data_IF_458393740109
#
_entry.id   IF_458393740109
#
_cell.length_a   1.000
_cell.length_b   1.000
_cell.length_c   1.000
_cell.angle_alpha   90.00
_cell.angle_beta   90.00
_cell.angle_gamma   90.00
#
_symmetry.space_group_name_H-M   'P 1'
#
loop_
_entity.id
_entity.type
_entity.pdbx_description
1 polymer ?
#
# COMPACT_ATOMS: atom_id res chain seq x y z
N UNK A 1 0.71 1.42 22.51
CA UNK A 1 1.41 1.61 23.97
C UNK A 1 1.63 3.02 24.56
N UNK A 2 1.26 3.61 25.33
CA UNK A 2 1.76 4.39 25.80
C UNK A 2 2.74 4.27 26.27
N UNK A 3 4.56 4.69 25.71
CA UNK A 3 6.05 4.40 26.21
C UNK A 3 5.57 4.26 28.28
N UNK A 4 5.33 3.20 28.20
CA UNK A 4 6.23 2.19 29.03
C UNK A 4 7.24 2.39 29.83
N UNK A 5 7.82 2.67 30.58
CA UNK A 5 9.92 2.68 31.32
C UNK A 5 9.67 1.29 31.44
N UNK A 6 9.98 0.48 30.46
CA UNK A 6 10.60 -0.66 30.65
C UNK A 6 10.70 -1.91 29.73
N UNK A 7 11.43 -1.31 29.03
CA UNK A 7 12.33 -2.02 28.15
C UNK A 7 13.76 -1.43 27.94
N UNK A 8 15.02 -1.75 28.78
CA UNK A 8 15.97 -1.56 27.69
C UNK A 8 16.63 -1.31 26.41
N UNK A 9 15.54 -0.48 25.91
CA UNK A 9 16.03 -0.41 24.48
C UNK A 9 17.26 0.51 24.16
N UNK A 10 18.21 -0.26 23.86
CA UNK A 10 19.40 0.27 22.94
C UNK A 10 19.51 0.11 21.28
N UNK A 11 19.92 1.45 21.25
CA UNK A 11 19.58 2.52 20.54
C UNK A 11 20.96 2.75 19.89
N UNK A 12 21.26 3.38 18.32
CA UNK A 12 22.71 3.21 17.74
C UNK A 12 22.19 4.54 16.91
N UNK A 13 23.56 4.74 16.27
CA UNK A 13 23.36 5.79 14.84
C UNK A 13 23.06 5.33 13.93
N UNK A 14 22.16 5.20 12.73
CA UNK A 14 21.99 4.74 11.75
C UNK A 14 23.36 4.23 10.94
N UNK A 15 24.34 2.97 10.49
CA UNK A 15 25.11 2.63 9.93
C UNK A 15 26.20 3.25 9.17
N UNK A 16 24.63 3.70 8.34
CA UNK A 16 25.12 4.18 6.74
C UNK A 16 24.48 5.68 6.88
N UNK A 17 24.67 6.41 8.23
CA UNK A 17 24.70 7.92 8.27
C UNK A 17 25.96 8.64 7.64
N UNK A 18 25.87 9.78 7.05
CA UNK A 18 26.80 10.62 6.24
C UNK A 18 26.75 12.11 6.72
N UNK A 19 27.90 12.53 7.20
CA UNK A 19 27.74 13.64 7.29
C UNK A 19 28.50 15.25 7.16
N UNK A 20 28.33 15.56 6.23
CA UNK A 20 28.98 16.74 5.52
C UNK A 20 28.98 18.05 6.27
N UNK A 21 30.11 18.42 6.69
CA UNK A 21 30.16 19.77 7.62
C UNK A 21 30.97 21.23 6.03
N UNK A 22 29.56 22.06 6.54
CA UNK A 22 29.58 22.78 5.30
C UNK A 22 30.20 24.16 6.15
N UNK A 23 30.61 24.99 5.15
CA UNK A 23 31.36 26.28 5.52
C UNK A 23 30.64 27.08 6.64
N UNK A 24 31.19 27.70 8.05
CA UNK A 24 30.43 28.10 8.97
C UNK A 24 30.11 27.24 10.07
N UNK A 25 28.92 27.43 10.57
CA UNK A 25 28.15 26.69 11.66
C UNK A 25 26.95 25.68 11.40
N UNK A 26 27.38 25.72 10.08
CA UNK A 26 26.13 24.37 9.53
C UNK A 26 26.73 23.08 9.00
N UNK A 27 26.31 22.20 9.18
CA UNK A 27 27.02 20.79 8.72
C UNK A 27 25.33 20.43 7.92
N UNK A 28 25.37 19.18 7.20
CA UNK A 28 24.44 18.24 6.72
C UNK A 28 24.66 17.55 6.88
N UNK A 29 23.34 16.31 7.70
CA UNK A 29 23.37 15.13 8.00
C UNK A 29 22.20 14.31 6.88
N UNK A 30 23.06 13.09 6.60
CA UNK A 30 22.25 12.41 5.47
C UNK A 30 22.45 10.92 5.51
N UNK A 31 21.11 10.48 5.03
CA UNK A 31 21.39 8.88 5.00
C UNK A 31 20.91 8.82 3.34
N UNK A 32 21.73 8.89 2.74
CA UNK A 32 21.85 8.85 0.94
C UNK A 32 20.60 8.16 0.57
N UNK A 33 20.98 6.71 0.96
CA UNK A 33 20.14 5.39 0.56
C UNK A 33 18.98 5.71 1.06
N UNK A 34 18.72 6.46 2.12
CA UNK A 34 17.66 6.74 2.47
C UNK A 34 16.90 8.17 2.27
N UNK A 35 17.57 8.68 1.32
CA UNK A 35 17.20 9.65 0.43
C UNK A 35 16.61 11.33 1.46
N UNK A 36 17.03 10.82 2.67
CA UNK A 36 16.78 11.91 3.48
C UNK A 36 18.06 12.93 4.07
N UNK A 37 17.93 14.19 3.26
CA UNK A 37 18.85 15.16 3.94
C UNK A 37 18.82 16.04 4.68
N UNK A 38 19.32 16.66 5.98
CA UNK A 38 18.69 17.74 6.81
C UNK A 38 19.62 18.97 7.02
N UNK A 39 19.74 19.66 6.86
CA UNK A 39 20.66 20.85 7.40
C UNK A 39 20.28 21.37 8.92
N UNK A 40 21.55 20.86 9.48
CA UNK A 40 21.95 20.73 10.79
C UNK A 40 22.80 21.49 11.11
N UNK A 41 22.87 22.67 12.29
CA UNK A 41 24.07 23.15 13.15
C UNK A 41 24.86 21.97 13.40
N UNK A 42 26.58 22.84 13.48
CA UNK A 42 27.50 21.63 13.25
C UNK A 42 27.68 21.09 14.71
N UNK A 43 26.89 21.95 15.86
CA UNK A 43 26.98 20.88 17.20
C UNK A 43 26.05 20.19 17.42
N UNK A 44 24.57 19.63 16.41
CA UNK A 44 24.25 18.56 16.37
C UNK A 44 24.71 17.32 15.53
N UNK A 45 25.94 17.77 14.47
CA UNK A 45 26.42 16.82 13.82
C UNK A 45 27.76 16.50 14.90
N UNK A 46 28.46 16.85 15.70
CA UNK A 46 29.63 16.39 16.55
C UNK A 46 28.59 15.80 17.59
N UNK A 47 27.40 16.16 18.14
CA UNK A 47 26.96 15.02 18.91
C UNK A 47 26.07 13.77 18.38
N UNK A 48 26.29 13.82 16.77
CA UNK A 48 25.84 12.77 16.43
C UNK A 48 27.02 11.73 15.77
N UNK A 49 28.48 12.35 15.70
CA UNK A 49 29.45 11.82 16.09
C UNK A 49 29.72 11.28 16.76
N UNK A 50 29.32 12.12 18.09
CA UNK A 50 29.94 11.57 19.63
C UNK A 50 29.21 9.81 20.05
N UNK A 51 28.14 10.06 19.72
CA UNK A 51 27.12 9.28 19.77
C UNK A 51 27.74 7.92 18.95
N UNK A 52 27.64 7.92 17.53
CA UNK A 52 28.18 7.08 16.57
C UNK A 52 29.15 6.14 17.02
N UNK A 53 30.31 6.28 17.41
CA UNK A 53 31.08 6.36 18.54
C UNK A 53 31.08 5.41 19.82
N UNK A 54 29.79 5.17 20.43
CA UNK A 54 29.62 4.40 21.04
C UNK A 54 28.97 2.82 21.15
N UNK A 55 29.15 2.49 19.95
CA UNK A 55 28.22 1.26 19.15
C UNK A 55 26.77 1.28 19.36
N UNK A 56 26.32 1.53 20.58
CA UNK A 56 25.43 1.55 20.97
C UNK A 56 25.12 2.80 22.79
N UNK A 57 23.40 2.97 22.60
CA UNK A 57 23.46 4.00 23.89
C UNK A 57 21.96 3.77 24.18
N UNK A 58 21.82 4.30 25.73
CA UNK A 58 20.33 4.83 26.05
C UNK A 58 19.97 5.73 25.01
N UNK A 59 18.23 6.01 25.77
CA UNK A 59 17.18 7.34 25.05
C UNK A 59 17.84 8.88 26.08
N UNK A 60 18.02 7.81 27.65
CA UNK A 60 18.32 8.82 28.18
C UNK A 60 19.82 9.39 28.68
N UNK A 61 20.70 8.86 27.74
CA UNK A 61 22.00 9.06 26.61
C UNK A 61 21.81 10.59 25.62
N UNK A 62 20.52 10.10 25.32
CA UNK A 62 20.60 11.25 24.21
C UNK A 62 19.54 12.37 24.58
N UNK A 63 18.83 12.24 25.64
CA UNK A 63 18.30 13.26 26.52
C UNK A 63 19.57 14.44 27.12
N UNK A 64 20.65 13.95 27.69
CA UNK A 64 21.36 14.34 28.62
C UNK A 64 22.36 15.41 27.03
N UNK A 65 22.29 15.37 25.76
CA UNK A 65 22.71 15.86 24.94
C UNK A 65 22.41 16.62 23.93
N UNK A 66 20.68 16.42 23.40
CA UNK A 66 19.80 17.11 22.70
C UNK A 66 18.29 17.55 23.49
N UNK A 67 17.85 18.26 22.99
CA UNK A 67 16.02 18.34 23.43
C UNK A 67 15.20 17.47 22.34
N UNK A 68 14.44 16.87 23.29
CA UNK A 68 13.30 16.26 22.67
C UNK A 68 12.61 16.39 21.33
N UNK A 69 12.99 17.56 21.08
CA UNK A 69 12.39 17.85 19.52
C UNK A 69 13.50 17.52 18.52
N UNK A 70 14.41 17.13 18.99
CA UNK A 70 16.00 17.32 18.26
C UNK A 70 15.67 15.61 18.24
N UNK A 71 15.49 14.76 19.24
CA UNK A 71 15.64 13.04 19.61
C UNK A 71 14.25 12.82 18.49
N UNK A 72 13.15 13.22 18.75
CA UNK A 72 12.15 13.14 17.46
C UNK A 72 12.94 13.23 16.09
N UNK A 73 13.10 14.33 15.75
CA UNK A 73 13.31 14.67 14.16
C UNK A 73 14.70 13.91 13.89
N UNK A 74 15.40 13.35 15.08
CA UNK A 74 16.43 12.26 14.57
C UNK A 74 15.70 10.71 14.29
N UNK A 75 15.06 10.18 15.44
CA UNK A 75 14.27 9.10 15.16
C UNK A 75 13.26 9.37 13.81
N UNK A 76 12.15 10.06 13.61
CA UNK A 76 11.09 10.07 12.92
C UNK A 76 12.12 10.03 11.66
N UNK A 77 13.42 10.76 11.58
CA UNK A 77 14.31 10.68 9.77
C UNK A 77 15.52 9.59 10.14
N UNK A 78 14.93 8.17 11.10
CA UNK A 78 16.11 7.23 10.94
C UNK A 78 17.46 7.28 11.30
N UNK A 79 18.25 8.76 11.77
CA UNK A 79 19.41 8.94 11.85
C UNK A 79 19.75 8.20 13.06
N UNK A 80 18.92 7.71 14.14
CA UNK A 80 18.76 6.74 15.71
C UNK A 80 17.83 5.82 14.98
N UNK A 81 18.23 4.72 15.52
CA UNK A 81 17.57 3.44 15.74
C UNK A 81 17.68 2.65 16.68
N UNK A 82 16.82 1.40 17.05
CA UNK A 82 17.06 0.48 17.99
C UNK A 82 17.47 -0.57 17.25
N UNK A 83 18.42 -0.83 18.18
CA UNK A 83 19.66 -2.00 17.64
C UNK A 83 19.21 -2.85 16.89
N UNK A 84 17.83 -3.59 18.08
CA UNK A 84 16.66 -4.35 17.05
C UNK A 84 16.46 -4.13 15.71
N UNK A 85 16.46 -3.32 15.10
CA UNK A 85 15.94 -2.78 13.64
C UNK A 85 17.22 -2.95 12.87
N UNK A 86 18.56 -3.06 13.38
CA UNK A 86 19.10 -3.20 12.26
C UNK A 86 19.36 -4.25 11.00
N UNK A 87 18.58 -5.10 11.21
CA UNK A 87 18.60 -6.44 10.55
C UNK A 87 17.28 -5.62 9.70
N UNK A 88 16.39 -5.18 10.08
CA UNK A 88 15.03 -4.35 9.09
C UNK A 88 15.11 -3.66 8.55
N UNK A 89 15.90 -2.59 9.01
CA UNK A 89 16.40 -1.29 7.99
C UNK A 89 17.86 -2.03 6.89
N UNK A 90 18.73 -2.99 6.90
CA UNK A 90 19.42 -3.71 6.12
C UNK A 90 18.67 -3.91 5.35
N UNK A 91 17.36 -4.58 5.89
CA UNK A 91 16.65 -5.54 4.91
C UNK A 91 15.90 -4.82 4.01
N UNK A 92 14.93 -3.81 4.66
CA UNK A 92 13.83 -3.48 4.17
C UNK A 92 13.96 -1.36 4.09
N UNK A 93 14.87 -1.06 3.89
CA UNK A 93 15.24 0.74 4.13
C UNK A 93 13.14 1.13 3.52
N UNK A 94 13.09 2.07 4.18
CA UNK A 94 11.60 2.80 4.27
C UNK A 94 11.80 4.40 4.71
N UNK A 95 11.26 5.00 3.47
CA UNK A 95 11.27 6.43 4.02
C UNK A 95 9.67 7.22 4.42
N UNK A 96 9.80 8.21 5.52
CA UNK A 96 8.27 8.39 6.02
C UNK A 96 7.76 9.27 4.44
N UNK A 97 6.40 8.52 5.17
CA UNK A 97 5.81 9.91 4.16
C UNK A 97 5.82 11.43 4.27
N UNK A 98 5.91 12.25 3.40
CA UNK A 98 5.63 14.14 3.72
C UNK A 98 4.41 14.15 3.98
N UNK A 99 3.36 13.29 3.66
CA UNK A 99 1.57 13.44 3.61
C UNK A 99 1.47 12.39 3.89
N UNK A 100 1.49 11.81 5.39
CA UNK A 100 1.04 10.64 5.77
C UNK A 100 -0.48 10.19 5.72
N UNK A 101 -0.97 9.17 5.54
CA UNK A 101 -2.63 8.59 5.74
C UNK A 101 -2.49 8.35 6.75
N UNK A 102 -3.67 9.22 7.75
CA UNK A 102 -3.91 9.18 8.93
C UNK A 102 -2.57 9.34 9.82
N UNK A 103 -2.37 8.09 10.76
CA UNK A 103 -0.90 8.43 11.44
C UNK A 103 0.30 7.73 11.03
N UNK A 104 1.39 8.61 11.53
CA UNK A 104 2.63 8.28 10.94
C UNK A 104 3.22 6.97 11.49
N UNK A 105 3.27 5.89 11.04
CA UNK A 105 4.41 4.65 11.62
C UNK A 105 5.55 4.54 11.11
N UNK A 106 6.41 4.73 12.27
CA UNK A 106 7.72 4.65 11.54
C UNK A 106 8.11 2.90 12.01
N UNK A 107 9.23 2.44 11.21
CA UNK A 107 9.58 1.01 11.61
C UNK A 107 9.60 0.46 13.18
N UNK A 108 10.12 1.41 13.83
CA UNK A 108 10.36 0.98 15.21
C UNK A 108 9.15 1.23 15.76
N UNK A 109 7.86 1.59 15.68
CA UNK A 109 6.62 1.40 16.10
C UNK A 109 5.70 0.12 15.66
N UNK A 110 6.44 -0.74 14.52
CA UNK A 110 5.59 -1.90 14.50
C UNK A 110 5.05 -2.83 15.25
N UNK A 111 5.60 -2.95 16.34
CA UNK A 111 4.67 -3.60 17.72
C UNK A 111 3.98 -3.14 18.06
N UNK A 112 3.84 -1.49 18.08
CA UNK A 112 2.70 -1.21 18.62
C UNK A 112 1.31 -1.39 18.32
N UNK A 113 1.56 -1.81 16.80
CA UNK A 113 0.40 -2.33 16.08
C UNK A 113 -0.79 -3.56 16.44
N UNK A 114 -1.93 -3.14 16.33
CA UNK A 114 -3.07 -4.30 17.15
C UNK A 114 -3.49 -4.70 15.60
N UNK A 115 -4.35 -6.05 16.00
CA UNK A 115 -5.39 -7.04 15.77
C UNK A 115 -6.02 -5.60 14.90
N UNK A 116 -6.63 -5.59 13.38
CA UNK A 116 -7.23 -4.87 12.31
C UNK A 116 -7.04 -3.71 12.38
N UNK A 117 -5.73 -2.94 12.89
CA UNK A 117 -5.19 -1.78 12.04
C UNK A 117 -4.84 -1.66 11.30
N UNK A 118 -4.74 -0.64 10.28
CA UNK A 118 -4.79 -0.60 8.90
C UNK A 118 -3.34 0.15 8.87
N UNK A 119 -2.30 -0.49 7.65
CA UNK A 119 -1.24 -0.02 7.53
C UNK A 119 -1.32 0.27 5.61
N UNK A 120 -1.44 1.70 5.79
CA UNK A 120 -0.99 1.79 4.28
C UNK A 120 0.86 2.57 3.74
N UNK A 121 0.97 1.90 2.56
CA UNK A 121 2.56 2.34 2.47
C UNK A 121 2.52 2.22 0.76
N UNK A 122 3.72 2.77 0.36
CA UNK A 122 4.17 2.60 -0.85
C UNK A 122 5.02 1.49 -1.53
N UNK A 123 4.79 0.93 -2.21
CA UNK A 123 5.74 -0.24 -2.51
C UNK A 123 6.42 0.21 -4.32
N UNK A 124 7.46 0.44 -4.69
CA UNK A 124 7.71 0.75 -6.61
C UNK A 124 7.98 -0.36 -7.15
N UNK A 125 7.22 -1.59 -7.00
CA UNK A 125 7.99 -2.82 -7.49
C UNK A 125 7.65 -2.39 -8.82
N UNK A 126 8.73 -2.95 -9.88
CA UNK A 126 8.33 -2.82 -11.34
C UNK A 126 9.29 -3.54 -12.16
N UNK A 127 8.11 -4.37 -12.90
CA UNK A 127 9.29 -6.24 -13.75
C UNK A 127 9.20 -4.96 -15.01
N UNK A 128 9.26 -4.09 -15.52
CA UNK A 128 9.54 -3.50 -16.60
C UNK A 128 9.98 -1.68 -16.64
N UNK A 129 11.02 -1.65 -17.09
CA UNK A 129 12.21 -0.48 -17.29
C UNK A 129 11.49 0.94 -18.13
N UNK A 130 10.67 0.00 -19.13
CA UNK A 130 10.62 0.88 -20.39
C UNK A 130 9.33 0.52 -20.97
N UNK A 131 8.57 1.00 -20.26
CA UNK A 131 7.15 1.18 -20.69
C UNK A 131 6.67 2.45 -20.57
N UNK A 132 5.79 3.00 -21.84
CA UNK A 132 5.50 4.44 -22.05
C UNK A 132 5.57 5.02 -21.06
N UNK A 133 4.46 4.70 -20.10
CA UNK A 133 4.14 5.13 -18.89
C UNK A 133 4.14 4.98 -17.51
N UNK A 134 5.42 5.37 -16.92
CA UNK A 134 6.32 4.60 -15.98
C UNK A 134 5.21 3.95 -14.52
N UNK A 135 5.56 3.49 -14.18
CA UNK A 135 4.38 3.08 -12.53
C UNK A 135 4.57 3.34 -11.31
N UNK A 136 6.17 3.42 -10.89
CA UNK A 136 6.36 3.17 -9.48
C UNK A 136 6.50 4.35 -9.06
N UNK A 137 6.40 5.58 -9.01
CA UNK A 137 5.97 6.15 -8.09
C UNK A 137 4.21 6.92 -8.55
N UNK A 138 3.03 5.89 -9.14
CA UNK A 138 2.15 5.98 -8.95
C UNK A 138 1.26 6.44 -7.74
N UNK A 139 1.85 5.24 -6.82
CA UNK A 139 1.47 5.02 -5.72
C UNK A 139 1.27 6.15 -4.98
N UNK A 140 2.28 6.95 -4.76
CA UNK A 140 2.95 8.38 -3.88
C UNK A 140 1.00 9.56 -3.81
N UNK A 141 0.76 9.46 -5.83
CA UNK A 141 -0.02 10.45 -5.89
C UNK A 141 -1.25 9.86 -5.40
N UNK A 142 -1.66 8.76 -5.06
CA UNK A 142 -2.90 8.02 -4.68
C UNK A 142 -2.86 8.08 -3.27
N UNK A 143 -1.63 8.49 -2.44
CA UNK A 143 -1.35 8.20 -1.04
C UNK A 143 -1.45 10.29 -0.66
N UNK A 144 -1.34 11.03 -1.80
CA UNK A 144 -1.55 12.13 -1.56
C UNK A 144 -2.95 12.45 -1.71
N UNK A 145 -3.56 11.78 -2.85
CA UNK A 145 -5.11 12.44 -2.58
C UNK A 145 -5.93 11.93 -1.27
N UNK A 146 -5.42 10.68 -1.06
CA UNK A 146 -5.83 9.97 0.42
C UNK A 146 -5.59 10.36 1.28
N UNK A 147 -4.41 11.20 1.40
CA UNK A 147 -4.21 12.07 2.54
C UNK A 147 -5.31 13.25 2.34
N UNK A 148 -5.44 13.69 1.54
CA UNK A 148 -5.93 14.91 1.59
C UNK A 148 -7.76 14.74 1.49
N UNK A 149 -8.42 12.94 1.86
CA UNK A 149 -9.63 13.02 1.99
C UNK A 149 -9.81 12.59 3.42
N UNK A 150 -8.53 12.43 4.50
CA UNK A 150 -8.83 12.14 5.81
C UNK A 150 -8.13 13.72 6.66
N UNK A 151 -8.04 14.78 5.30
CA UNK A 151 -7.66 15.90 6.70
C UNK A 151 -8.50 16.58 6.88
N UNK A 152 -7.99 17.39 7.71
CA UNK A 152 -9.08 18.35 8.02
C UNK A 152 -8.17 19.67 8.31
N UNK A 153 -9.29 20.99 7.56
CA UNK A 153 -9.02 22.22 7.17
C UNK A 153 -8.04 23.30 8.39
N UNK A 154 -7.84 22.77 9.33
CA UNK A 154 -7.15 23.10 10.42
C UNK A 154 -5.96 23.27 11.24
N UNK A 155 -5.30 21.53 11.58
CA UNK A 155 -4.15 21.66 11.29
C UNK A 155 -3.69 19.66 11.38
N UNK A 156 -2.70 19.11 10.95
CA UNK A 156 -2.42 18.12 10.89
C UNK A 156 -2.37 17.01 12.09
N UNK A 157 -2.80 17.54 13.29
CA UNK A 157 -3.29 16.69 14.99
C UNK A 157 -4.52 16.96 15.04
N UNK A 158 -5.36 17.43 14.54
CA UNK A 158 -6.59 17.38 14.80
C UNK A 158 -7.52 16.65 14.73
N UNK A 159 -7.76 15.65 15.18
CA UNK A 159 -8.70 14.30 15.52
C UNK A 159 -10.40 15.00 14.64
N UNK A 160 -10.84 14.98 13.36
CA UNK A 160 -11.38 15.01 12.74
C UNK A 160 -12.85 14.32 11.93
N UNK A 161 -13.94 14.84 12.38
CA UNK A 161 -14.68 14.22 11.67
C UNK A 161 -15.07 14.30 10.46
N UNK A 162 -14.80 12.60 9.80
CA UNK A 162 -15.08 12.56 8.19
C UNK A 162 -17.02 12.32 8.33
N UNK A 163 -17.35 12.98 7.22
CA UNK A 163 -18.77 12.82 6.92
C UNK A 163 -18.84 11.67 5.49
N UNK A 164 -18.98 10.36 6.39
CA UNK A 164 -19.38 9.18 5.17
C UNK A 164 -20.57 9.83 4.38
N UNK A 165 -21.06 9.96 3.55
CA UNK A 165 -22.18 10.72 3.02
C UNK A 165 -22.82 9.17 2.32
N UNK A 166 -21.97 7.62 2.08
CA UNK A 166 -22.69 6.92 1.29
C UNK A 166 -22.85 6.00 2.33
N UNK A 167 -22.59 6.07 3.63
CA UNK A 167 -23.19 5.35 4.86
C UNK A 167 -23.76 6.36 5.44
N UNK A 168 -23.57 7.55 6.06
CA UNK A 168 -24.74 8.60 6.53
C UNK A 168 -24.16 8.69 8.09
N UNK A 169 -22.77 8.18 8.03
CA UNK A 169 -22.13 8.41 8.96
C UNK A 169 -21.10 9.29 9.44
N UNK A 170 -20.89 10.12 10.10
CA UNK A 170 -19.79 10.58 11.22
C UNK A 170 -18.55 9.67 11.60
N UNK A 171 -17.66 9.67 10.78
CA UNK A 171 -16.46 8.47 11.48
C UNK A 171 -14.99 9.32 11.88
N UNK A 172 -14.79 9.46 13.15
CA UNK A 172 -13.30 9.79 13.85
C UNK A 172 -12.41 9.45 12.55
N UNK A 173 -11.23 10.41 12.13
CA UNK A 173 -10.46 9.57 11.64
C UNK A 173 -9.63 8.64 12.68
N UNK A 174 -9.05 9.42 13.60
CA UNK A 174 -9.20 8.33 14.83
C UNK A 174 -9.66 7.15 15.50
N UNK A 175 -10.70 6.63 14.83
CA UNK A 175 -11.47 5.33 15.08
C UNK A 175 -10.73 4.51 13.78
N UNK A 176 -10.48 5.25 12.82
CA UNK A 176 -9.83 4.45 11.72
C UNK A 176 -8.63 3.61 12.26
N UNK A 177 -7.98 3.65 12.37
CA UNK A 177 -6.67 3.19 13.44
C UNK A 177 -5.41 3.27 12.15
N UNK A 178 -5.67 3.90 11.45
CA UNK A 178 -5.17 4.52 10.20
C UNK A 178 -3.43 4.45 10.18
N UNK A 179 -2.30 4.06 10.02
CA UNK A 179 -0.90 4.58 9.84
C UNK A 179 -0.51 4.52 8.52
N UNK A 180 0.26 5.30 8.37
CA UNK A 180 1.42 5.53 7.03
C UNK A 180 2.55 4.89 6.89
N UNK A 181 3.27 3.79 6.68
CA UNK A 181 4.95 3.41 6.97
C UNK A 181 5.73 3.85 6.18
N UNK A 182 4.91 5.05 5.04
CA UNK A 182 5.86 5.46 3.98
C UNK A 182 6.14 4.76 2.97
N UNK A 183 7.34 4.99 2.50
CA UNK A 183 8.00 4.45 0.69
C UNK A 183 8.96 3.46 0.94
N UNK A 184 9.04 2.45 0.10
CA UNK A 184 9.79 1.58 0.68
C UNK A 184 10.55 2.42 -0.47
N UNK A 185 12.02 2.16 -0.07
CA UNK A 185 13.14 2.65 -1.03
C UNK A 185 13.64 1.89 -1.73
N UNK A 186 14.16 2.35 -3.09
CA UNK A 186 14.07 2.35 -4.38
C UNK A 186 15.28 2.62 -5.34
N UNK A 187 15.99 2.08 -5.69
CA UNK A 187 16.98 3.49 -6.40
C UNK A 187 17.05 2.34 -8.20
N UNK A 188 16.30 2.86 -8.82
CA UNK A 188 15.93 2.30 -10.18
C UNK A 188 17.16 2.11 -11.07
N UNK A 189 18.10 2.92 -10.61
CA UNK A 189 19.47 2.47 -11.47
C UNK A 189 20.37 1.51 -11.04
N UNK A 190 20.15 1.04 -9.68
CA UNK A 190 20.88 0.36 -9.48
C UNK A 190 20.27 -1.48 -8.84
N UNK A 191 19.19 -1.15 -8.55
CA UNK A 191 17.71 -2.50 -7.95
C UNK A 191 16.98 -2.47 -8.86
N UNK A 192 17.16 -3.96 -8.45
CA UNK A 192 15.71 -4.89 -9.71
C UNK A 192 14.56 -5.08 -9.32
N UNK A 193 13.52 -5.45 -9.70
CA UNK A 193 12.12 -5.77 -9.34
C UNK A 193 12.27 -6.69 -7.99
N UNK A 194 13.02 -7.49 -8.05
CA UNK A 194 12.78 -8.96 -6.69
C UNK A 194 14.19 -8.21 -5.57
N UNK A 195 14.27 -7.25 -5.84
CA UNK A 195 15.19 -6.55 -4.26
C UNK A 195 14.07 -5.76 -4.21
N UNK A 196 13.16 -4.78 -4.76
CA UNK A 196 12.33 -4.32 -4.52
C UNK A 196 10.97 -5.27 -3.44
N UNK A 197 10.53 -5.95 -4.58
CA UNK A 197 9.57 -6.73 -3.93
C UNK A 197 9.78 -7.63 -2.97
N UNK A 198 10.89 -8.47 -2.73
CA UNK A 198 11.92 -9.08 -1.34
C UNK A 198 11.85 -7.88 0.00
N UNK A 199 11.38 -6.65 -0.42
CA UNK A 199 11.63 -6.18 0.95
C UNK A 199 10.00 -5.56 1.09
N UNK A 200 9.34 -5.49 0.24
CA UNK A 200 7.63 -5.28 0.37
C UNK A 200 7.14 -6.62 1.14
N UNK A 201 7.35 -8.12 0.03
CA UNK A 201 7.09 -8.97 1.02
C UNK A 201 7.31 -9.54 2.75
N UNK A 202 8.45 -8.60 2.63
CA UNK A 202 8.78 -8.62 4.18
C UNK A 202 8.01 -7.84 5.34
N UNK A 203 7.73 -6.92 4.93
CA UNK A 203 7.22 -5.73 5.41
C UNK A 203 5.74 -6.21 5.68
N UNK A 204 5.02 -6.65 4.33
CA UNK A 204 3.72 -7.41 4.31
C UNK A 204 3.56 -8.87 5.26
N UNK A 205 4.63 -9.89 5.64
CA UNK A 205 4.88 -10.18 6.74
C UNK A 205 5.05 -9.83 8.13
N UNK A 206 5.69 -8.77 8.40
CA UNK A 206 5.69 -8.11 9.65
C UNK A 206 4.62 -7.36 10.37
N UNK A 207 3.41 -6.79 9.10
CA UNK A 207 2.19 -6.32 9.12
C UNK A 207 1.23 -7.76 9.47
N UNK A 208 1.40 -8.44 8.45
CA UNK A 208 0.15 -10.02 8.61
C UNK A 208 0.54 -10.74 10.01
N UNK A 209 1.30 -10.99 10.86
CA UNK A 209 1.96 -11.33 11.78
C UNK A 209 1.50 -10.43 13.08
N UNK A 210 1.62 -9.56 13.24
CA UNK A 210 0.63 -8.48 14.13
C UNK A 210 -1.21 -8.43 13.99
N UNK A 211 -1.79 -8.91 12.70
CA UNK A 211 -2.84 -9.04 12.58
C UNK A 211 -3.74 -7.98 11.92
N UNK A 212 -2.68 -6.95 11.42
CA UNK A 212 -2.86 -5.75 11.22
C UNK A 212 -3.38 -6.02 9.82
N UNK A 213 -4.30 -5.08 9.04
CA UNK A 213 -4.51 -4.85 7.45
C UNK A 213 -3.70 -4.34 6.95
N UNK A 214 -3.23 -4.13 5.57
CA UNK A 214 -2.50 -4.06 5.02
C UNK A 214 -3.07 -3.18 3.43
N UNK A 215 -3.20 -2.06 2.93
CA UNK A 215 -2.92 -1.43 1.76
C UNK A 215 -1.23 -0.87 1.34
N UNK A 216 -1.38 -1.96 0.02
CA UNK A 216 0.25 -1.54 -0.70
C UNK A 216 -0.51 -0.37 -1.61
N UNK A 217 0.03 0.84 -1.99
CA UNK A 217 -0.09 1.60 -3.29
C UNK A 217 0.94 1.50 -4.03
N UNK A 218 1.05 1.17 -5.13
CA UNK A 218 1.89 1.52 -6.66
C UNK A 218 2.49 -0.09 -7.10
N UNK A 219 3.36 0.01 -7.32
CA UNK A 219 4.02 -0.70 -8.43
C UNK A 219 3.12 -1.16 -9.43
N UNK A 220 3.93 -2.18 -10.78
CA UNK A 220 3.32 -2.90 -11.72
C UNK A 220 3.00 -3.62 -11.17
N UNK A 221 1.89 -4.57 -11.54
CA UNK A 221 0.73 -5.77 -10.99
C UNK A 221 1.70 -6.70 -10.26
N UNK A 222 3.44 -7.22 -11.35
CA UNK A 222 3.98 -7.78 -10.58
C UNK A 222 4.59 -8.15 -9.22
N UNK A 223 4.11 -6.43 -8.43
CA UNK A 223 4.20 -6.56 -6.97
C UNK A 223 2.98 -7.53 -6.79
N UNK A 224 1.82 -8.31 -7.13
CA UNK A 224 1.18 -9.00 -6.33
C UNK A 224 1.70 -10.37 -5.91
N UNK A 225 2.66 -10.99 -6.78
CA UNK A 225 3.34 -11.61 -5.89
C UNK A 225 3.89 -11.93 -4.99
N UNK A 226 4.50 -10.85 -4.31
CA UNK A 226 5.34 -10.58 -3.33
C UNK A 226 4.43 -10.15 -2.19
N UNK A 227 3.50 -9.59 -2.33
CA UNK A 227 2.47 -8.91 -1.24
C UNK A 227 0.92 -10.32 -0.95
N UNK A 228 0.94 -11.33 -1.97
CA UNK A 228 -0.08 -12.66 -1.90
C UNK A 228 1.01 -13.39 -1.30
N UNK A 229 2.25 -13.33 -1.39
CA UNK A 229 3.45 -14.57 -1.07
C UNK A 229 3.69 -14.13 0.66
N UNK A 230 3.33 -13.00 0.84
CA UNK A 230 4.00 -12.86 2.23
C UNK A 230 2.69 -13.08 3.27
N UNK A 231 1.44 -13.42 2.65
CA UNK A 231 0.04 -13.30 3.39
C UNK A 231 0.52 -15.11 4.20
N UNK A 232 1.12 -15.98 3.45
CA UNK A 232 0.84 -17.27 3.63
C UNK A 232 1.84 -17.73 4.96
N UNK A 233 2.27 -16.46 5.80
CA UNK A 233 2.94 -16.61 6.66
C UNK A 233 1.67 -16.63 7.89
N UNK A 234 0.66 -16.32 7.82
CA UNK A 234 -0.13 -16.15 8.65
C UNK A 234 -1.40 -16.92 8.47
N UNK A 235 -1.54 -16.85 6.82
CA UNK A 235 -2.96 -16.92 6.25
C UNK A 235 -2.84 -18.07 5.33
N UNK A 236 -3.01 -19.31 6.00
CA UNK A 236 -2.75 -20.87 5.46
C UNK A 236 -3.24 -21.10 4.14
N UNK A 237 -4.64 -20.26 3.99
CA UNK A 237 -5.72 -20.53 2.91
C UNK A 237 -6.09 -19.07 2.52
N UNK A 238 -6.13 -18.70 1.41
CA UNK A 238 -6.66 -17.58 1.26
C UNK A 238 -7.76 -17.48 -0.06
N UNK A 239 -8.82 -16.48 -0.25
CA UNK A 239 -9.10 -15.98 -2.19
C UNK A 239 -8.56 -15.02 -2.23
N UNK A 240 -8.19 -14.63 -3.37
CA UNK A 240 -7.66 -13.56 -3.83
C UNK A 240 -9.00 -13.25 -5.04
N UNK A 241 -8.78 -11.80 -4.77
CA UNK A 241 -9.91 -10.48 -5.88
C UNK A 241 -8.60 -10.18 -6.68
N UNK A 242 -8.78 -10.30 -7.96
CA UNK A 242 -8.09 -9.77 -8.85
C UNK A 242 -9.01 -8.61 -9.64
N UNK A 243 -8.82 -7.44 -9.66
CA UNK A 243 -9.54 -6.21 -10.47
C UNK A 243 -8.42 -5.82 -11.56
N UNK A 244 -8.73 -6.36 -12.97
CA UNK A 244 -8.33 -5.83 -14.09
C UNK A 244 -8.94 -6.43 -15.36
N UNK A 245 -8.08 -5.54 -16.14
CA UNK A 245 -8.61 -5.67 -17.07
C UNK A 245 -8.43 -6.86 -18.22
N UNK A 246 -7.39 -7.26 -17.71
CA UNK A 246 -6.23 -8.44 -18.45
C UNK A 246 -6.31 -9.63 -17.15
N UNK A 247 -5.55 -11.01 -17.88
CA UNK A 247 -5.60 -11.89 -16.63
C UNK A 247 -4.64 -11.99 -15.97
N UNK A 248 -2.94 -11.21 -16.70
CA UNK A 248 -2.05 -11.68 -16.34
C UNK A 248 -1.68 -13.22 -16.22
N UNK A 249 -1.87 -14.25 -17.19
CA UNK A 249 -1.71 -15.37 -16.98
C UNK A 249 -1.03 -15.46 -18.23
N UNK A 250 -0.15 -14.26 -18.75
CA UNK A 250 0.27 -15.08 -19.98
C UNK A 250 1.84 -15.36 -19.74
N UNK A 251 1.84 -16.82 -20.72
CA UNK A 251 3.06 -17.48 -20.88
C UNK A 251 3.21 -18.17 -21.94
N UNK A 252 4.00 -17.44 -22.88
CA UNK A 252 4.53 -17.40 -24.13
C UNK A 252 4.91 -18.41 -24.72
N UNK A 253 6.18 -19.06 -24.25
CA UNK A 253 6.96 -19.98 -23.82
C UNK A 253 8.26 -19.24 -24.95
N UNK A 254 8.41 -18.06 -24.61
CA UNK A 254 9.85 -17.29 -24.86
C UNK A 254 10.32 -16.79 -23.27
N UNK A 255 12.08 -17.16 -23.47
CA UNK A 255 12.38 -16.88 -22.16
C UNK A 255 12.38 -15.80 -21.39
N UNK A 256 11.69 -14.84 -22.11
CA UNK A 256 11.46 -13.58 -21.32
C UNK A 256 10.26 -13.43 -20.74
N UNK A 257 9.35 -14.57 -21.23
CA UNK A 257 7.58 -14.87 -20.75
C UNK A 257 8.20 -16.00 -19.40
N UNK A 258 9.31 -16.53 -19.25
CA UNK A 258 9.64 -17.38 -18.01
C UNK A 258 9.82 -16.62 -16.86
N UNK A 259 10.60 -15.42 -17.09
CA UNK A 259 10.69 -14.14 -15.84
C UNK A 259 9.00 -13.87 -15.97
N UNK A 260 8.71 -13.75 -14.48
CA UNK A 260 7.67 -13.28 -13.88
C UNK A 260 7.60 -11.53 -13.71
N UNK A 261 6.19 -11.11 -14.40
CA UNK A 261 6.45 -9.98 -14.85
C UNK A 261 4.76 -9.08 -14.52
N UNK A 262 4.58 -7.80 -14.96
CA UNK A 262 3.06 -7.70 -14.48
C UNK A 262 1.99 -8.62 -15.40
N UNK A 263 2.09 -8.79 -16.76
CA UNK A 263 1.42 -9.26 -17.85
C UNK A 263 1.64 -11.10 -17.51
N UNK A 264 2.22 -11.58 -16.31
CA UNK A 264 2.16 -12.99 -16.07
C UNK A 264 2.24 -13.44 -14.36
N UNK A 265 1.96 -12.73 -14.20
CA UNK A 265 2.13 -12.84 -12.30
C UNK A 265 0.96 -13.28 -11.79
N UNK A 266 0.05 -13.65 -12.56
CA UNK A 266 -1.06 -14.22 -11.66
C UNK A 266 -0.80 -15.94 -12.29
N UNK A 267 0.01 -16.38 -13.42
CA UNK A 267 0.31 -17.52 -13.91
C UNK A 267 1.47 -18.14 -12.13
N UNK A 268 1.84 -17.29 -11.69
CA UNK A 268 2.71 -17.91 -10.43
C UNK A 268 1.76 -17.92 -9.55
N UNK A 269 0.95 -16.66 -9.19
CA UNK A 269 0.49 -16.61 -7.58
C UNK A 269 -0.93 -18.24 -7.62
N UNK A 270 -1.31 -18.25 -8.62
CA UNK A 270 -2.37 -19.46 -8.97
C UNK A 270 -1.65 -20.97 -8.48
N UNK A 271 0.23 -20.73 -8.73
CA UNK A 271 0.60 -22.19 -8.26
C UNK A 271 0.84 -21.87 -6.70
N UNK A 272 0.81 -21.21 -5.97
CA UNK A 272 1.13 -20.91 -4.54
C UNK A 272 -0.01 -21.69 -3.79
N UNK A 273 0.47 -22.45 -2.95
CA UNK A 273 0.19 -23.61 -2.07
C UNK A 273 -1.21 -23.24 -1.29
N UNK A 274 -0.69 -21.94 -1.00
CA UNK A 274 -2.19 -21.50 0.11
C UNK A 274 -3.12 -20.21 -0.99
N UNK A 275 -2.95 -20.49 -2.18
CA UNK A 275 -3.89 -19.58 -2.86
C UNK A 275 -4.83 -20.75 -3.13
N UNK A 276 -5.93 -20.86 -2.44
CA UNK A 276 -7.39 -21.95 -2.83
C UNK A 276 -8.00 -20.67 -4.29
N UNK A 277 -8.31 -20.27 -4.48
CA UNK A 277 -9.03 -19.55 -5.38
C UNK A 277 -9.02 -17.94 -5.95
N UNK A 278 -8.83 -17.63 -6.93
CA UNK A 278 -9.16 -16.39 -7.78
C UNK A 278 -9.85 -15.97 -8.10
N UNK A 279 -10.40 -15.16 -8.08
CA UNK A 279 -11.31 -14.36 -9.26
C UNK A 279 -10.93 -13.28 -9.59
N UNK A 280 -11.50 -12.89 -11.12
CA UNK A 280 -11.02 -12.26 -12.04
C UNK A 280 -11.91 -10.95 -12.41
N UNK A 281 -12.37 -10.10 -12.03
CA UNK A 281 -13.00 -9.26 -12.18
C UNK A 281 -13.25 -7.99 -12.95
N UNK A 282 -13.62 -7.47 -14.37
CA UNK A 282 -13.94 -6.93 -15.27
C UNK A 282 -12.45 -7.20 -16.22
N UNK A 283 -12.17 -8.23 -16.61
CA UNK A 283 -11.72 -8.90 -17.53
C UNK A 283 -11.83 -8.28 -18.90
N UNK A 284 -11.59 -8.46 -19.97
CA UNK A 284 -11.95 -7.98 -21.14
C UNK A 284 -10.80 -7.63 -22.22
N UNK A 285 -9.75 -7.84 -22.12
CA UNK A 285 -8.48 -7.81 -22.83
C UNK A 285 -7.66 -9.00 -22.54
N UNK A 286 -7.43 -9.95 -23.54
CA UNK A 286 -6.95 -11.15 -23.49
C UNK A 286 -6.06 -11.73 -24.79
N UNK A 287 -5.08 -11.35 -24.28
CA UNK A 287 -3.91 -12.11 -25.36
C UNK A 287 -4.27 -13.73 -25.50
N UNK A 288 -4.23 -13.91 -26.88
CA UNK A 288 -4.52 -15.50 -27.41
C UNK A 288 -2.94 -16.34 -27.46
N UNK A 289 -2.67 -16.95 -26.71
CA UNK A 289 -1.44 -17.82 -26.22
C UNK A 289 -1.12 -18.84 -27.25
N UNK A 290 -0.29 -19.07 -27.74
CA UNK A 290 0.24 -19.98 -28.36
C UNK A 290 0.36 -21.21 -27.37
N UNK A 291 -0.85 -21.83 -27.27
CA UNK A 291 -0.75 -23.17 -26.01
C UNK A 291 0.33 -24.68 -26.41
N UNK A 292 0.97 -23.95 -27.82
CA UNK A 292 1.70 -25.32 -28.52
C UNK A 292 2.53 -26.10 -27.17
N UNK A 293 3.48 -25.31 -26.24
CA UNK A 293 4.50 -25.41 -25.47
C UNK A 293 3.85 -25.67 -24.12
N UNK A 294 2.93 -24.61 -23.37
CA UNK A 294 2.70 -24.53 -21.98
C UNK A 294 1.41 -25.76 -22.12
N UNK A 295 1.49 -26.69 -20.97
CA UNK A 295 0.28 -27.59 -20.76
C UNK A 295 -0.59 -26.73 -20.09
N UNK A 296 -1.25 -26.84 -21.07
CA UNK A 296 -3.21 -26.60 -20.60
C UNK A 296 -3.41 -26.90 -19.75
N UNK A 297 -2.94 -26.28 -18.42
CA UNK A 297 -3.87 -26.89 -17.38
C UNK A 297 -5.08 -25.86 -16.98
N UNK A 298 -5.92 -26.79 -16.68
CA UNK A 298 -7.16 -26.15 -16.56
C UNK A 298 -6.98 -25.27 -15.42
N UNK A 299 -7.12 -23.91 -15.71
CA UNK A 299 -6.75 -23.18 -14.49
C UNK A 299 -7.70 -23.38 -13.17
N UNK A 300 -7.72 -24.64 -12.27
CA UNK A 300 -9.10 -25.15 -11.50
C UNK A 300 -8.85 -23.97 -10.87
N UNK A 301 -8.34 -23.04 -10.22
CA UNK A 301 -8.40 -22.31 -9.01
C UNK A 301 -9.36 -20.68 -9.39
N UNK A 302 -9.26 -20.50 -10.92
CA UNK A 302 -9.47 -19.09 -11.62
C UNK A 302 -10.91 -19.14 -11.95
N UNK A 303 -10.82 -18.51 -11.64
CA UNK A 303 -12.70 -17.53 -12.36
C UNK A 303 -12.50 -16.62 -12.69
N UNK A 304 -13.35 -16.16 -13.44
CA UNK A 304 -13.10 -14.80 -14.24
C UNK A 304 -14.76 -14.53 -14.21
N UNK A 305 -14.96 -13.18 -13.92
CA UNK A 305 -15.90 -12.53 -14.40
C UNK A 305 -15.89 -10.89 -15.56
N UNK A 306 -16.22 -10.84 -16.32
CA UNK A 306 -15.98 -10.01 -17.53
C UNK A 306 -16.41 -8.76 -17.53
N UNK A 307 -15.71 -7.65 -17.75
CA UNK A 307 -16.70 -6.91 -17.59
C UNK A 307 -17.93 -6.82 -18.30
N UNK A 308 -18.12 -7.19 -19.34
CA UNK A 308 -19.41 -7.48 -20.00
C UNK A 308 -20.61 -7.98 -18.65
N UNK A 309 -19.97 -8.72 -18.55
CA UNK A 309 -21.16 -9.53 -17.29
C UNK A 309 -21.03 -8.85 -15.75
N UNK A 310 -19.99 -8.58 -15.51
CA UNK A 310 -20.12 -7.23 -14.32
C UNK A 310 -20.85 -6.58 -14.57
N UNK A 311 -20.89 -5.64 -15.73
CA UNK A 311 -21.55 -3.94 -15.98
C UNK A 311 -23.55 -4.95 -16.09
N UNK A 312 -23.07 -5.76 -17.21
CA UNK A 312 -25.18 -6.18 -17.71
C UNK A 312 -25.76 -7.34 -16.37
N UNK A 313 -24.78 -8.11 -15.67
CA UNK A 313 -25.40 -9.12 -14.67
C UNK A 313 -25.05 -8.57 -13.27
N UNK A 314 -24.11 -7.99 -13.00
CA UNK A 314 -23.58 -7.42 -11.95
C UNK A 314 -22.71 -8.72 -11.05
N UNK A 315 -22.39 -8.53 -10.03
CA UNK A 315 -20.84 -9.40 -9.34
C UNK A 315 -21.85 -10.32 -8.37
N UNK A 316 -23.23 -10.99 -8.85
CA UNK A 316 -23.75 -12.32 -8.55
C UNK A 316 -22.63 -13.01 -7.88
N UNK A 317 -22.43 -13.75 -8.87
CA UNK A 317 -21.47 -14.98 -8.94
C UNK A 317 -19.88 -14.73 -7.96
N UNK A 318 -19.36 -13.53 -8.34
CA UNK A 318 -18.90 -13.46 -7.48
C UNK A 318 -18.92 -13.51 -5.91
N UNK A 319 -19.50 -12.95 -5.81
CA UNK A 319 -20.48 -12.85 -4.04
C UNK A 319 -20.60 -14.19 -3.75
N UNK A 320 -21.74 -15.15 -4.49
CA UNK A 320 -22.15 -16.44 -4.49
C UNK A 320 -20.52 -17.42 -3.59
N UNK A 321 -19.42 -16.71 -4.57
CA UNK A 321 -18.31 -17.92 -4.61
C UNK A 321 -17.37 -17.30 -3.23
N UNK A 322 -17.77 -16.07 -2.67
CA UNK A 322 -17.25 -15.96 -1.17
C UNK A 322 -16.93 -16.63 -0.18
N UNK A 323 -15.78 -17.57 -0.14
CA UNK A 323 -16.41 -18.43 1.29
C UNK A 323 -15.96 -17.89 2.25
N UNK A 324 -16.72 -17.71 3.74
CA UNK A 324 -15.95 -17.00 4.53
C UNK A 324 -15.50 -17.76 5.56
N UNK A 325 -15.05 -19.11 5.36
CA UNK A 325 -13.72 -19.84 5.64
C UNK A 325 -11.90 -19.49 5.20
N UNK A 326 -12.37 -18.64 4.15
CA UNK A 326 -10.88 -18.20 3.49
C UNK A 326 -10.86 -16.53 4.22
N UNK A 327 -9.14 -16.61 4.30
CA UNK A 327 -8.99 -14.98 4.69
C UNK A 327 -9.14 -14.62 3.00
N UNK A 328 -9.23 -13.10 3.11
CA UNK A 328 -9.49 -13.07 1.22
C UNK A 328 -8.60 -11.60 0.59
N UNK A 329 -7.70 -11.60 -0.05
CA UNK A 329 -6.87 -10.69 -0.53
C UNK A 329 -7.43 -9.83 -1.68
N UNK A 330 -7.50 -8.32 -1.85
CA UNK A 330 -7.80 -7.86 -3.40
C UNK A 330 -6.53 -7.16 -3.70
N UNK A 331 -6.44 -7.53 -4.99
CA UNK A 331 -5.29 -6.77 -6.07
C UNK A 331 -6.26 -5.98 -7.11
N UNK A 332 -5.74 -4.51 -6.80
CA UNK A 332 -6.74 -4.03 -7.95
C UNK A 332 -6.02 -2.98 -9.26
N UNK A 333 -5.88 -3.61 -10.29
CA UNK A 333 -5.73 -2.70 -10.78
C UNK A 333 -5.97 -1.78 -11.29
N UNK A 334 -5.88 -0.69 -11.35
CA UNK A 334 -6.82 0.71 -11.98
C UNK A 334 -7.16 0.38 -13.28
N UNK A 335 -6.67 -0.09 -14.14
CA UNK A 335 -6.88 -0.41 -15.43
C UNK A 335 -8.42 -1.36 -15.77
N UNK A 336 -8.64 -1.83 -14.84
CA UNK A 336 -9.75 -2.46 -14.85
C UNK A 336 -11.21 -1.38 -15.14
N UNK A 337 -11.15 -0.34 -14.55
CA UNK A 337 -11.85 0.93 -15.03
C UNK A 337 -11.88 1.32 -16.44
N UNK A 338 -12.86 1.88 -16.72
CA UNK A 338 -13.09 2.00 -18.45
C UNK A 338 -11.60 3.51 -18.60
N UNK A 339 -11.05 3.18 -19.35
CA UNK A 339 -9.83 3.76 -20.13
C UNK A 339 -10.13 5.01 -20.42
N UNK A 340 -11.14 5.83 -20.93
CA UNK A 340 -11.74 7.03 -20.90
C UNK A 340 -11.12 8.08 -19.30
N UNK A 341 -11.22 7.03 -18.26
CA UNK A 341 -11.37 7.94 -17.00
C UNK A 341 -10.17 7.56 -16.55
N UNK A 342 -9.52 6.69 -16.84
CA UNK A 342 -7.95 5.96 -16.33
C UNK A 342 -7.04 6.59 -17.05
N UNK A 343 -6.63 7.85 -18.16
CA UNK A 343 -5.79 7.48 -19.17
C UNK A 343 -4.32 7.65 -18.77
N UNK A 344 -4.19 7.80 -17.29
CA UNK A 344 -2.72 7.50 -17.08
C UNK A 344 -2.39 6.43 -16.41
N UNK A 345 -3.34 5.23 -17.00
CA UNK A 345 -2.68 3.68 -16.51
C UNK A 345 -1.66 3.15 -17.66
N UNK A 346 -0.94 2.47 -17.61
CA UNK A 346 -0.08 2.29 -18.68
C UNK A 346 -0.34 1.37 -19.58
N UNK A 347 -1.80 0.44 -19.37
CA UNK A 347 -2.28 -0.51 -20.22
C UNK A 347 -4.12 -0.02 -20.38
N UNK A 348 -4.00 1.18 -20.84
CA UNK A 348 -5.94 1.58 -20.90
C UNK A 348 -6.76 0.79 -21.97
N UNK A 349 -7.24 0.10 -21.45
CA UNK A 349 -8.64 -0.45 -22.28
C UNK A 349 -10.10 -0.35 -21.94
N UNK A 350 -10.39 0.20 -23.61
CA UNK A 350 -12.35 0.82 -23.49
C UNK A 350 -12.66 -0.09 -22.79
N UNK A 351 -13.94 0.44 -22.13
CA UNK A 351 -15.25 -0.51 -21.99
C UNK A 351 -15.27 -1.08 -20.63
N UNK A 352 -14.44 -0.53 -20.12
CA UNK A 352 -14.36 -1.00 -18.25
C UNK A 352 -15.51 -0.84 -17.18
N UNK A 353 -14.66 -0.80 -16.42
CA UNK A 353 -16.39 -0.91 -15.05
C UNK A 353 -15.85 0.88 -14.82
N UNK A 354 -17.02 1.35 -13.99
CA UNK A 354 -17.24 2.74 -13.59
C UNK A 354 -16.93 3.05 -12.27
N UNK A 355 -16.63 3.98 -11.56
CA UNK A 355 -16.62 4.25 -10.32
C UNK A 355 -18.00 3.36 -9.72
N UNK A 356 -19.34 3.91 -9.73
CA UNK A 356 -20.18 3.87 -8.81
C UNK A 356 -20.29 2.14 -8.87
N UNK A 357 -20.23 1.31 -10.41
CA UNK A 357 -20.25 -0.05 -10.24
C UNK A 357 -19.39 -0.91 -9.19
N UNK A 358 -18.68 -0.07 -8.70
CA UNK A 358 -17.21 -0.92 -8.34
C UNK A 358 -17.42 -0.39 -6.69
N UNK A 359 -17.91 0.61 -6.19
CA UNK A 359 -18.22 1.54 -5.06
C UNK A 359 -18.70 0.33 -3.70
N UNK A 360 -19.84 0.33 -4.64
CA UNK A 360 -20.77 -0.75 -3.61
C UNK A 360 -20.13 -2.00 -2.87
N UNK A 361 -19.57 -2.47 -4.35
CA UNK A 361 -18.82 -4.17 -4.40
C UNK A 361 -18.13 -4.11 -3.14
N UNK A 362 -17.30 -3.33 -2.96
CA UNK A 362 -16.02 -3.37 -1.18
C UNK A 362 -17.05 -3.96 0.30
N UNK A 363 -18.24 -2.87 0.13
CA UNK A 363 -19.05 -3.42 1.11
C UNK A 363 -19.34 -4.45 1.18
N UNK A 364 -20.27 -5.20 0.15
CA UNK A 364 -20.48 -6.17 -0.22
C UNK A 364 -19.56 -7.52 -0.04
N UNK A 365 -18.29 -7.23 -0.30
CA UNK A 365 -17.27 -7.79 0.03
C UNK A 365 -16.63 -8.54 1.58
N UNK A 366 -16.39 -6.98 1.66
CA UNK A 366 -15.88 -6.69 3.01
C UNK A 366 -16.90 -7.16 4.08
N UNK A 367 -18.51 -7.47 3.76
CA UNK A 367 -19.32 -7.94 4.40
C UNK A 367 -19.32 -9.38 4.53
N UNK A 368 -19.12 -9.61 3.34
CA UNK A 368 -19.29 -11.17 3.44
C UNK A 368 -18.12 -12.50 4.00
N UNK A 369 -16.85 -11.45 3.87
CA UNK A 369 -15.63 -12.60 4.38
C UNK A 369 -14.69 -11.64 4.85
N UNK A 370 -13.79 -12.24 5.47
CA UNK A 370 -12.51 -11.36 6.00
C UNK A 370 -11.72 -11.11 5.30
N UNK A 371 -11.52 -9.87 4.58
CA UNK A 371 -10.29 -9.36 3.38
C UNK A 371 -8.90 -8.82 4.95
N UNK A 372 -7.98 -9.28 4.34
CA UNK A 372 -6.93 -8.84 5.21
C UNK A 372 -6.20 -8.32 4.92
N UNK A 373 -5.96 -7.53 3.21
CA UNK A 373 -5.18 -6.55 2.59
C UNK A 373 -5.99 -6.21 1.16
N UNK A 374 -5.44 -5.43 0.57
CA UNK A 374 -5.16 -4.80 -0.29
C UNK A 374 -4.18 -4.26 -0.90
N UNK A 375 -3.79 -4.36 -2.87
CA UNK A 375 -2.88 -3.39 -3.40
C UNK A 375 -3.86 -2.61 -4.27
N UNK A 376 -3.48 -1.29 -4.62
CA UNK A 376 -3.67 -1.07 -6.06
C UNK A 376 -1.97 -0.69 -7.00
N UNK A 377 -2.49 -1.25 -8.22
CA UNK A 377 -1.01 -0.98 -8.74
C UNK A 377 -1.64 0.00 -10.07
N UNK A 378 -0.44 -0.26 -11.07
CA UNK A 378 -0.70 0.49 -12.61
C UNK A 378 -1.01 1.88 -12.48
N UNK A 379 -1.07 2.97 -11.59
CA UNK A 379 -1.41 3.83 -11.90
C UNK A 379 0.36 4.81 -12.16
N UNK A 380 -0.08 5.46 -13.44
CA UNK A 380 1.14 6.45 -13.85
C UNK A 380 1.36 7.55 -13.23
N UNK A 381 2.99 7.69 -13.41
CA UNK A 381 3.68 8.62 -12.46
C UNK A 381 3.39 10.26 -12.94
N UNK A 382 2.87 10.26 -13.90
CA UNK A 382 2.63 11.43 -14.62
C UNK A 382 1.87 12.52 -13.62
N UNK A 383 2.02 13.61 -13.53
CA UNK A 383 1.36 14.88 -12.71
C UNK A 383 0.11 14.82 -12.80
N UNK A 384 -0.77 14.30 -11.74
CA UNK A 384 -1.85 13.98 -11.74
C UNK A 384 -3.14 14.87 -12.25
N UNK A 385 -3.73 15.12 -13.35
CA UNK A 385 -4.61 16.23 -13.80
C UNK A 385 -5.73 15.74 -12.45
N UNK A 386 -6.47 16.96 -11.86
CA UNK A 386 -7.43 17.03 -10.84
C UNK A 386 -8.54 15.88 -11.06
N UNK A 387 -8.57 15.55 -12.32
CA UNK A 387 -9.74 13.93 -12.21
C UNK A 387 -9.14 12.46 -12.96
N UNK A 388 -7.57 12.34 -12.66
CA UNK A 388 -6.71 11.53 -13.25
C UNK A 388 -6.71 10.17 -12.52
N UNK A 389 -6.06 8.82 -12.63
CA UNK A 389 -6.46 7.83 -12.31
C UNK A 389 -5.91 7.49 -10.40
N UNK A 390 -4.91 8.51 -10.02
CA UNK A 390 -4.88 8.55 -8.60
C UNK A 390 -6.25 9.03 -7.85
N UNK A 391 -6.12 9.71 -8.46
CA UNK A 391 -7.62 10.29 -7.38
C UNK A 391 -8.65 9.63 -7.58
N UNK A 392 -8.92 8.67 -8.31
CA UNK A 392 -10.31 7.64 -8.27
C UNK A 392 -9.86 6.43 -7.55
N UNK A 393 -8.67 6.31 -7.98
CA UNK A 393 -7.87 4.72 -7.01
C UNK A 393 -7.84 5.48 -5.07
N UNK A 394 -7.73 6.48 -5.48
CA UNK A 394 -8.01 7.45 -3.82
C UNK A 394 -9.21 7.13 -3.25
N UNK A 395 -10.29 7.47 -4.07
CA UNK A 395 -11.43 7.56 -3.77
C UNK A 395 -12.25 5.94 -3.54
N UNK A 396 -11.50 5.32 -4.03
CA UNK A 396 -11.80 3.78 -4.14
C UNK A 396 -11.10 3.65 -2.74
N UNK A 397 -9.81 3.75 -2.53
CA UNK A 397 -9.26 3.16 -1.04
C UNK A 397 -9.45 3.67 0.15
N UNK A 398 -10.68 5.12 0.30
CA UNK A 398 -11.36 5.39 1.18
C UNK A 398 -12.30 4.69 1.33
N UNK A 399 -12.92 4.16 0.11
CA UNK A 399 -14.41 3.65 0.46
C UNK A 399 -14.04 2.13 0.74
N UNK A 400 -12.67 1.57 0.40
CA UNK A 400 -12.59 0.39 0.96
C UNK A 400 -12.15 0.37 2.93
N UNK A 401 -11.18 1.41 3.01
CA UNK A 401 -11.12 1.73 4.66
C UNK A 401 -12.63 1.57 5.37
N UNK A 402 -13.50 2.52 4.70
CA UNK A 402 -14.87 2.63 5.39
C UNK A 402 -15.57 1.39 5.51
N UNK A 403 -15.64 0.54 4.79
CA UNK A 403 -15.97 -0.33 5.03
C UNK A 403 -15.51 -1.44 5.82
N UNK A 404 -14.23 -1.28 6.34
CA UNK A 404 -13.72 -2.52 7.10
C UNK A 404 -14.40 -2.42 8.60
N UNK A 405 -15.03 -0.89 9.01
CA UNK A 405 -15.73 -1.12 10.14
C UNK A 405 -16.89 -1.09 10.43
N UNK A 406 -17.33 -2.20 9.12
CA UNK A 406 -18.66 -3.17 9.32
C UNK A 406 -20.23 -2.31 9.89
N UNK A 407 -20.33 -0.85 9.76
CA UNK A 407 -21.42 -0.94 10.49
C UNK A 407 -22.62 -1.30 10.33
N UNK A 408 -22.94 -2.09 11.31
CA UNK A 408 -24.28 -2.42 11.55
C UNK A 408 -25.59 -1.95 10.78
N UNK A 409 -25.95 -1.10 10.43
CA UNK A 409 -26.95 -0.48 9.29
C UNK A 409 -26.40 0.29 8.35
N UNK A 410 -26.59 0.16 7.44
CA UNK A 410 -26.30 0.82 6.41
C UNK A 410 -27.82 1.99 6.38
N UNK A 411 -27.61 3.19 6.68
CA UNK A 411 -28.64 3.79 7.12
C UNK A 411 -29.08 4.20 5.50
N UNK A 412 -30.06 3.34 4.89
CA UNK A 412 -30.49 4.39 3.69
C UNK A 412 -30.33 5.38 3.73
N UNK A 413 -29.76 6.53 3.26
CA UNK A 413 -30.06 7.74 2.54
C UNK A 413 -29.33 8.98 3.35
N UNK A 414 -28.40 9.85 2.74
CA UNK A 414 -28.39 11.28 2.91
C UNK A 414 -29.63 11.89 1.82
N UNK A 415 -30.31 10.88 0.63
CA UNK A 415 -31.25 11.84 -0.22
C UNK A 415 -32.84 11.40 0.26
N UNK A 416 -32.95 10.46 1.63
CA UNK A 416 -34.60 10.83 2.01
C UNK A 416 -34.68 12.47 2.44
N UNK A 417 -33.86 13.18 2.82
CA UNK A 417 -34.04 14.22 3.41
C UNK A 417 -34.11 15.37 2.06
N UNK A 418 -33.99 14.85 0.63
CA UNK A 418 -33.93 15.52 -0.79
C UNK A 418 -35.33 15.15 -1.34
N UNK A 419 -36.15 14.19 -1.11
CA UNK A 419 -37.61 13.73 -1.28
C UNK A 419 -38.56 14.25 -0.85
N UNK A 420 -38.66 15.07 0.03
CA UNK A 420 -39.29 15.90 0.87
C UNK A 420 -39.56 17.47 0.26
N UNK A 421 -39.06 17.75 -1.15
CA UNK A 421 -38.98 19.22 -1.24
C UNK A 421 -39.79 19.29 -2.52
N UNK A 422 -40.23 18.30 -3.92
CA UNK A 422 -40.57 18.60 -4.90
C UNK A 422 -42.06 17.91 -4.85
N UNK A 423 -42.68 17.89 -4.25
CA UNK A 423 -44.05 17.97 -4.27
C UNK A 423 -44.85 19.14 -3.83
N UNK A 424 -44.98 19.86 -4.94
CA UNK A 424 -46.05 21.10 -5.48
C UNK A 424 -45.96 21.17 -6.87
#
# INVERSE_FOLDING_TARGET
MHFSEKNNDTWQIHPEICIYLRHGHRAEIALEDFGIKISSSRKLAEVIDALNERDHFSVDTMRELVSEDVIDVLMKNYFVIPVAMQDLLKKCPVYPANHPVGQTLNLNQMDSLKKDDVVVFHAPVCSTTHCDVPVTQGGKWVRKFLADTFRCTGSPNDDCDIVDLDFGEKVSASDLHLYDLGDIAYDPMTETQRTVGERLSFLCMEICERQSKMIVLGGDHSQAFYTIQALSRRHHRIGVIQFDAHHDLYVSGNPSDLAMNHANVFHWVKEMAHVETIWQVGVRDIYPQNTHNVQRTQHCKVNTLSAYEARTRGFGRLIDALDPQLDWFISFDVDVLAGSDIPETATPVLGGLDYYTVLPLFERITRAVNVVGMEIVEVGEGQPSSHGAAAIAARLASRYIFSLRHPENVSQSIYAHLSHHTAE
#
